data_IF_345645593510
#
_entry.id   IF_345645593510
#
_cell.length_a   1.000
_cell.length_b   1.000
_cell.length_c   1.000
_cell.angle_alpha   90.00
_cell.angle_beta   90.00
_cell.angle_gamma   90.00
#
_symmetry.space_group_name_H-M   'P 1'
#
loop_
_entity.id
_entity.type
_entity.pdbx_description
1 polymer ?
#
# COMPACT_ATOMS: atom_id res chain seq x y z
N UNK A 1 -25.63 13.34 2.07
CA UNK A 1 -25.35 13.26 3.26
C UNK A 1 -24.90 11.35 2.96
N UNK A 2 -25.50 10.68 2.38
CA UNK A 2 -25.15 9.22 2.52
C UNK A 2 -23.54 9.02 1.76
N UNK A 3 -23.47 9.20 0.93
CA UNK A 3 -21.87 9.11 0.14
C UNK A 3 -20.96 9.71 1.24
N UNK A 4 -20.83 10.77 2.18
CA UNK A 4 -20.10 11.25 3.17
C UNK A 4 -19.77 10.34 3.90
N UNK A 5 -20.87 9.56 4.75
CA UNK A 5 -21.06 8.31 5.76
C UNK A 5 -20.76 7.27 5.29
N UNK A 6 -20.49 6.79 3.74
CA UNK A 6 -19.84 5.68 3.26
C UNK A 6 -18.26 6.06 3.03
N UNK A 7 -17.97 7.37 2.80
CA UNK A 7 -16.76 7.39 2.47
C UNK A 7 -15.63 8.07 3.98
N UNK A 8 -16.73 8.26 4.98
CA UNK A 8 -16.63 8.31 6.67
C UNK A 8 -16.52 6.39 7.06
N UNK A 9 -17.05 5.60 6.95
CA UNK A 9 -17.08 4.33 7.11
C UNK A 9 -15.77 3.75 6.70
N UNK A 10 -15.69 3.73 5.46
CA UNK A 10 -14.21 3.20 4.24
C UNK A 10 -13.04 3.62 5.53
N UNK A 11 -12.73 5.25 5.29
CA UNK A 11 -11.86 5.84 6.24
C UNK A 11 -11.86 5.33 7.63
N UNK A 12 -12.62 5.22 8.82
CA UNK A 12 -12.48 5.30 9.59
C UNK A 12 -12.29 3.66 10.06
N UNK A 13 -13.43 3.12 9.22
CA UNK A 13 -12.49 0.97 9.33
C UNK A 13 -11.31 1.16 8.97
N UNK A 14 -10.51 1.58 8.28
CA UNK A 14 -9.18 1.32 7.65
C UNK A 14 -8.16 2.55 8.97
N UNK A 15 -8.73 3.06 9.46
CA UNK A 15 -7.88 3.88 10.32
C UNK A 15 -7.95 3.55 11.77
N UNK A 16 -8.87 2.58 12.08
CA UNK A 16 -9.65 1.60 13.24
C UNK A 16 -8.52 0.60 13.08
N UNK A 17 -8.64 0.03 12.19
CA UNK A 17 -7.59 -1.26 11.70
C UNK A 17 -6.07 -0.42 11.51
N UNK A 18 -5.64 0.22 11.02
CA UNK A 18 -4.52 1.12 11.37
C UNK A 18 -3.71 1.37 12.62
N UNK A 19 -4.77 1.47 13.39
CA UNK A 19 -4.65 1.79 15.08
C UNK A 19 -4.29 0.59 15.81
N UNK A 20 -5.09 -0.07 15.29
CA UNK A 20 -4.87 -1.77 16.20
C UNK A 20 -3.66 -2.13 15.69
N UNK A 21 -3.31 -2.21 14.55
CA UNK A 21 -1.65 -2.39 14.35
C UNK A 21 -0.72 -2.05 14.95
N UNK A 22 -1.03 -0.73 15.25
CA UNK A 22 0.19 0.30 15.58
C UNK A 22 0.24 -0.15 17.28
N UNK A 23 -1.11 -0.34 18.11
CA UNK A 23 -0.59 -1.14 19.26
C UNK A 23 -0.60 -2.17 19.39
N UNK A 24 -0.71 -3.80 18.31
CA UNK A 24 -0.37 -4.98 18.13
C UNK A 24 1.25 -4.76 18.27
N UNK A 25 1.90 -3.96 17.73
CA UNK A 25 3.28 -4.38 17.54
C UNK A 25 4.15 -3.52 18.61
N UNK A 26 3.55 -3.30 19.53
CA UNK A 26 4.28 -3.49 21.08
C UNK A 26 6.35 -3.04 21.53
N UNK A 27 6.16 -1.59 20.54
CA UNK A 27 7.26 -0.94 20.10
C UNK A 27 8.58 -1.92 18.85
N UNK A 28 7.66 -2.54 17.93
CA UNK A 28 7.97 -2.99 16.60
C UNK A 28 7.67 -1.92 15.76
N UNK A 29 8.31 -2.18 14.39
CA UNK A 29 7.91 -1.48 13.16
C UNK A 29 6.84 -2.53 12.41
N UNK A 30 5.55 -2.25 12.64
CA UNK A 30 4.50 -3.19 11.85
C UNK A 30 4.63 -3.16 10.29
N UNK A 31 4.33 -3.85 9.27
CA UNK A 31 4.36 -3.59 8.01
C UNK A 31 3.49 -4.62 7.41
N UNK A 32 2.53 -3.97 6.83
CA UNK A 32 0.98 -4.60 6.34
C UNK A 32 1.53 -5.35 5.39
N UNK A 33 1.41 -6.93 5.59
CA UNK A 33 1.43 -7.96 4.25
C UNK A 33 0.09 -8.23 3.59
N UNK A 34 0.46 -9.11 2.83
CA UNK A 34 -0.92 -9.45 1.93
C UNK A 34 -2.06 -9.51 2.63
N UNK A 35 -2.07 -10.56 4.10
CA UNK A 35 -3.10 -11.23 4.46
C UNK A 35 -3.59 -9.61 5.22
N UNK A 36 -2.68 -8.67 5.52
CA UNK A 36 -3.34 -7.14 6.24
C UNK A 36 -4.39 -6.54 5.58
N UNK A 37 -3.96 -6.41 3.66
CA UNK A 37 -4.63 -6.17 2.50
C UNK A 37 -5.67 -6.63 2.43
N UNK A 38 -5.96 -8.15 2.10
CA UNK A 38 -7.09 -8.97 2.28
C UNK A 38 -8.18 -8.31 3.35
N UNK A 39 -7.70 -8.39 4.76
CA UNK A 39 -8.81 -8.07 5.92
C UNK A 39 -9.05 -7.04 5.66
N UNK A 40 -8.49 -5.96 5.18
CA UNK A 40 -9.00 -4.71 4.89
C UNK A 40 -9.84 -4.53 4.17
N UNK A 41 -10.14 -5.08 2.85
CA UNK A 41 -11.07 -5.17 1.97
C UNK A 41 -12.39 -6.05 2.06
N UNK A 42 -11.98 -7.04 3.10
CA UNK A 42 -12.93 -8.01 3.72
C UNK A 42 -13.75 -7.27 4.42
N UNK A 43 -13.05 -6.19 5.43
CA UNK A 43 -13.50 -5.86 6.35
C UNK A 43 -14.52 -4.33 5.77
N UNK A 44 -13.86 -3.98 4.97
CA UNK A 44 -14.85 -2.85 4.11
C UNK A 44 -15.69 -3.40 3.41
N UNK A 45 -16.05 -4.32 2.59
CA UNK A 45 -17.16 -5.64 2.63
C UNK A 45 -18.18 -5.70 3.24
N UNK A 46 -17.93 -5.93 4.48
CA UNK A 46 -18.57 -6.01 5.56
C UNK A 46 -18.77 -5.03 6.10
N UNK A 47 -18.65 -3.95 6.16
CA UNK A 47 -18.94 -2.43 6.61
C UNK A 47 -20.26 -1.89 5.84
N UNK A 48 -19.72 -1.75 4.75
CA UNK A 48 -20.75 -1.78 3.47
C UNK A 48 -21.83 -2.58 3.27
N UNK A 49 -21.80 -3.74 3.56
CA UNK A 49 -23.21 -4.61 3.43
C UNK A 49 -24.02 -4.62 4.61
N UNK A 50 -23.24 -4.09 5.97
CA UNK A 50 -23.98 -4.61 7.30
C UNK A 50 -24.47 -3.06 7.97
N UNK A 51 -24.11 -1.70 6.63
CA UNK A 51 -24.91 -0.98 6.89
C UNK A 51 -25.96 -0.48 6.92
N UNK A 52 -26.50 -1.57 5.83
CA UNK A 52 -27.98 -1.28 5.80
C UNK A 52 -29.36 -1.94 7.29
N UNK A 53 -28.56 -3.17 7.98
CA UNK A 53 -28.83 -3.34 9.04
C UNK A 53 -28.70 -2.67 10.48
N UNK A 54 -27.49 -2.12 10.50
CA UNK A 54 -26.96 -1.51 11.39
C UNK A 54 -27.25 0.05 11.68
N UNK A 55 -27.80 0.90 10.24
CA UNK A 55 -28.04 2.20 10.64
C UNK A 55 -26.41 3.52 10.15
N UNK A 56 -26.56 4.23 9.91
CA UNK A 56 -25.63 4.93 9.52
C UNK A 56 -24.13 5.33 10.32
N UNK A 57 -24.42 5.99 11.54
CA UNK A 57 -23.16 5.74 12.61
C UNK A 57 -23.34 4.96 13.42
N UNK A 58 -24.13 3.99 13.69
CA UNK A 58 -23.37 2.55 15.15
C UNK A 58 -22.45 1.80 14.27
N UNK A 59 -22.89 1.74 12.36
CA UNK A 59 -22.20 0.60 11.64
C UNK A 59 -20.53 1.31 11.39
N UNK A 60 -20.44 2.59 11.59
CA UNK A 60 -18.76 3.20 11.85
C UNK A 60 -18.18 2.86 13.53
N UNK A 61 -19.00 3.31 14.55
CA UNK A 61 -18.50 2.76 15.60
C UNK A 61 -18.15 1.40 15.38
N UNK A 62 -18.90 0.25 15.35
CA UNK A 62 -18.91 -0.97 15.30
C UNK A 62 -17.70 -1.80 14.28
N UNK A 63 -17.53 -1.05 12.66
CA UNK A 63 -16.36 -1.50 12.08
C UNK A 63 -15.63 -1.17 12.68
N UNK A 64 -14.90 0.56 13.13
CA UNK A 64 -13.90 0.48 13.56
C UNK A 64 -13.07 -0.11 14.61
N UNK A 65 -14.09 -0.81 15.69
CA UNK A 65 -13.38 -1.15 16.33
C UNK A 65 -13.16 -2.82 16.03
N UNK A 66 -14.48 -3.10 15.44
CA UNK A 66 -13.70 -4.64 14.37
C UNK A 66 -12.33 -4.37 13.69
N UNK A 67 -12.10 -3.28 12.91
CA UNK A 67 -10.69 -2.84 12.36
C UNK A 67 -9.35 -3.22 13.61
N UNK A 68 -9.91 -1.94 14.83
CA UNK A 68 -8.83 -2.03 15.68
C UNK A 68 -8.65 -3.74 16.33
N UNK A 69 -9.82 -4.28 16.49
CA UNK A 69 -9.26 -5.53 17.07
C UNK A 69 -9.07 -7.06 15.94
N UNK A 70 -8.78 -6.69 14.59
CA UNK A 70 -8.25 -7.70 13.94
C UNK A 70 -6.91 -7.03 13.50
N UNK A 71 -7.19 -5.54 13.66
CA UNK A 71 -5.35 -5.07 13.12
C UNK A 71 -4.66 -5.66 14.62
N UNK A 72 -4.78 -5.31 15.63
CA UNK A 72 -4.24 -5.64 16.49
C UNK A 72 -3.95 -7.28 16.61
N UNK A 73 -4.77 -8.25 16.38
CA UNK A 73 -4.18 -9.88 17.07
C UNK A 73 -3.69 -10.47 15.84
N UNK A 74 -3.73 -9.39 14.69
CA UNK A 74 -3.10 -10.08 13.13
C UNK A 74 -1.54 -9.43 12.99
N UNK A 75 -1.12 -8.48 13.91
CA UNK A 75 -0.38 -8.02 14.10
C UNK A 75 0.43 -8.72 15.20
N UNK A 76 -0.27 -8.64 16.20
CA UNK A 76 0.46 -9.56 17.75
C UNK A 76 0.51 -11.05 17.74
N UNK A 77 -0.22 -12.04 16.15
CA UNK A 77 0.38 -13.14 15.92
C UNK A 77 1.46 -13.17 14.85
N UNK A 78 1.97 -12.35 14.24
CA UNK A 78 2.86 -11.98 13.25
C UNK A 78 4.05 -10.88 14.08
N UNK A 79 3.89 -10.75 15.31
CA UNK A 79 4.91 -10.15 15.96
C UNK A 79 6.70 -10.29 15.82
N UNK A 80 6.53 -12.13 16.01
CA UNK A 80 7.91 -11.95 15.46
C UNK A 80 8.34 -12.08 14.39
N UNK A 81 7.77 -11.38 13.64
CA UNK A 81 8.30 -11.51 12.08
C UNK A 81 8.62 -9.58 11.86
N UNK A 82 8.60 -8.97 12.77
CA UNK A 82 8.82 -7.59 12.57
C UNK A 82 10.07 -7.08 13.28
N UNK A 83 10.69 -6.00 12.18
CA UNK A 83 11.98 -5.52 12.79
C UNK A 83 11.71 -4.74 14.34
N UNK A 84 12.11 -4.84 15.64
CA UNK A 84 12.84 -4.23 16.80
C UNK A 84 12.65 -2.81 15.96
N UNK A 85 12.08 -1.88 16.34
CA UNK A 85 11.93 0.02 16.19
C UNK A 85 13.17 -0.08 17.23
N UNK A 86 14.14 0.98 16.36
CA UNK A 86 15.28 1.49 17.13
C UNK A 86 14.76 1.72 18.56
N UNK A 87 15.51 1.23 19.39
CA UNK A 87 15.57 1.89 20.79
C UNK A 87 15.61 3.16 21.43
N UNK A 88 14.52 4.05 21.03
CA UNK A 88 14.31 5.59 21.58
C UNK A 88 14.06 5.23 22.98
N UNK A 89 14.76 6.21 23.63
CA UNK A 89 14.79 6.43 25.41
C UNK A 89 13.19 6.22 25.75
N UNK A 90 12.87 5.59 26.60
CA UNK A 90 11.83 5.75 27.12
C UNK A 90 10.84 6.38 27.14
N UNK A 91 9.42 6.61 26.37
CA UNK A 91 8.92 8.08 26.21
C UNK A 91 8.83 8.66 27.74
N UNK A 92 9.43 9.54 28.18
CA UNK A 92 9.56 9.80 29.88
C UNK A 92 7.42 11.03 29.91
N UNK A 93 7.13 10.78 28.86
CA UNK A 93 6.12 11.94 29.12
C UNK A 93 5.20 11.35 27.71
N UNK A 94 3.78 11.48 28.00
CA UNK A 94 2.53 10.95 27.32
C UNK A 94 2.26 11.53 25.88
N UNK A 95 3.04 12.76 25.67
CA UNK A 95 3.32 13.24 24.54
C UNK A 95 4.19 13.02 23.57
N UNK A 96 5.02 12.51 23.76
CA UNK A 96 6.65 11.42 23.34
C UNK A 96 5.60 10.20 22.79
N UNK A 97 5.02 9.51 24.01
CA UNK A 97 3.98 8.08 23.49
C UNK A 97 3.13 8.45 22.26
N UNK A 98 2.51 9.50 22.78
CA UNK A 98 1.23 10.11 21.30
C UNK A 98 2.08 10.07 20.04
N UNK A 99 3.45 11.09 20.25
CA UNK A 99 3.88 11.44 19.04
C UNK A 99 4.34 9.74 18.29
N UNK A 100 5.17 9.02 18.87
CA UNK A 100 5.39 7.63 18.37
C UNK A 100 4.54 6.62 17.99
N UNK A 101 3.08 6.62 18.90
CA UNK A 101 2.23 5.61 18.06
C UNK A 101 1.59 6.96 16.67
N UNK A 102 1.36 7.73 16.67
CA UNK A 102 0.81 8.70 15.18
C UNK A 102 1.83 8.35 14.58
N UNK A 103 3.13 8.29 14.50
CA UNK A 103 4.12 8.17 13.95
C UNK A 103 3.91 6.56 13.38
N UNK A 104 3.75 5.49 13.80
CA UNK A 104 4.04 4.31 13.78
C UNK A 104 2.15 4.10 13.10
N UNK A 105 1.36 4.41 13.43
CA UNK A 105 0.26 4.50 13.06
C UNK A 105 -0.32 5.13 11.65
N UNK A 106 0.71 6.20 11.19
CA UNK A 106 0.52 6.81 9.67
C UNK A 106 1.51 6.30 8.69
N UNK A 107 2.60 5.70 9.51
CA UNK A 107 3.38 5.04 8.56
C UNK A 107 2.58 3.36 8.08
N UNK A 108 2.15 3.00 9.06
CA UNK A 108 1.49 1.80 8.59
C UNK A 108 0.48 1.96 7.35
N UNK A 109 -0.31 3.09 7.86
CA UNK A 109 -1.70 3.49 7.30
C UNK A 109 -1.28 4.12 5.60
N UNK A 110 0.12 5.04 5.90
CA UNK A 110 0.47 5.27 4.38
C UNK A 110 0.50 3.66 3.54
N UNK A 111 1.53 3.03 4.30
CA UNK A 111 2.09 1.92 3.28
C UNK A 111 0.75 1.05 2.82
N UNK A 112 -0.44 0.78 3.93
CA UNK A 112 -1.88 0.34 3.41
C UNK A 112 -2.12 0.83 1.92
N UNK A 113 -2.32 2.12 2.00
CA UNK A 113 -2.81 3.04 1.03
C UNK A 113 -1.77 3.31 -0.02
N UNK A 114 -0.55 2.80 -0.26
CA UNK A 114 0.61 2.65 -1.54
C UNK A 114 0.23 1.31 -2.01
N UNK A 115 -0.05 0.23 -0.88
CA UNK A 115 0.08 -0.86 -1.41
C UNK A 115 -1.38 -1.37 -2.46
N UNK A 116 -2.20 -0.85 -1.58
CA UNK A 116 -3.71 -0.63 -2.49
C UNK A 116 -3.61 0.33 -3.63
N UNK A 117 -3.20 1.64 -3.90
CA UNK A 117 -3.33 2.60 -5.06
C UNK A 117 -2.43 1.13 -5.92
N UNK A 118 -1.17 0.96 -5.82
CA UNK A 118 -0.21 -0.34 -6.76
C UNK A 118 -0.83 -1.06 -7.28
N UNK A 119 -1.61 -2.33 -6.65
CA UNK A 119 -2.30 -3.18 -6.75
C UNK A 119 -3.64 -3.00 -7.49
N UNK A 120 -4.47 -1.64 -7.64
CA UNK A 120 -5.73 -1.29 -7.82
C UNK A 120 -5.49 -0.72 -9.54
N UNK A 121 -4.18 0.23 -9.59
CA UNK A 121 -4.02 1.43 -10.30
C UNK A 121 -3.03 0.61 -10.99
N UNK A 122 -1.59 0.63 -10.52
CA UNK A 122 -0.03 0.65 -11.23
C UNK A 122 -0.05 -0.69 -12.05
N UNK A 123 -0.85 -1.54 -11.26
CA UNK A 123 -0.70 -3.49 -11.73
C UNK A 123 -1.04 -3.69 -12.68
N UNK A 124 -2.38 -3.01 -12.60
CA UNK A 124 -3.85 -3.18 -14.17
C UNK A 124 -2.98 -2.50 -15.43
N UNK A 125 -3.00 -1.48 -14.98
CA UNK A 125 -1.91 -0.94 -16.28
C UNK A 125 -0.25 -1.13 -16.67
N UNK A 126 0.32 -1.47 -16.11
CA UNK A 126 1.18 -2.46 -16.24
C UNK A 126 1.52 -3.45 -16.69
N UNK A 127 0.48 -4.32 -16.60
CA UNK A 127 0.07 -5.51 -16.84
C UNK A 127 -0.64 -5.48 -18.33
N UNK A 128 -1.84 -4.90 -18.53
CA UNK A 128 -2.62 -3.88 -19.95
C UNK A 128 -0.88 -3.56 -20.49
N UNK A 129 -0.14 -2.93 -20.20
CA UNK A 129 0.80 -2.38 -20.98
C UNK A 129 2.15 -3.51 -21.51
N UNK A 130 2.08 -4.30 -20.40
CA UNK A 130 3.09 -5.59 -21.20
C UNK A 130 2.29 -6.50 -21.65
N UNK A 131 1.01 -7.00 -21.39
CA UNK A 131 -0.23 -8.44 -22.25
C UNK A 131 0.24 -7.88 -23.66
N UNK A 132 -0.80 -6.57 -23.50
CA UNK A 132 -1.27 -5.62 -25.01
C UNK A 132 0.00 -5.05 -26.12
N UNK A 133 0.81 -4.88 -25.09
CA UNK A 133 1.65 -4.11 -25.90
C UNK A 133 3.06 -4.68 -26.32
N UNK A 134 4.32 -4.49 -27.10
CA UNK A 134 5.51 -4.88 -27.18
C UNK A 134 6.33 -3.75 -27.24
N UNK A 135 6.31 -3.02 -25.82
CA UNK A 135 7.36 -2.50 -25.61
C UNK A 135 9.06 -2.88 -26.39
N UNK A 136 9.00 -3.70 -25.53
CA UNK A 136 10.60 -4.78 -26.00
C UNK A 136 10.87 -5.19 -26.93
N UNK A 137 9.87 -5.53 -28.20
CA UNK A 137 9.85 -5.76 -29.05
C UNK A 137 10.12 -7.45 -29.36
N UNK A 138 9.51 -8.05 -28.19
CA UNK A 138 10.32 -9.58 -27.30
C UNK A 138 9.13 -10.41 -28.33
N UNK A 139 7.41 -9.90 -28.51
CA UNK A 139 6.60 -10.92 -29.13
C UNK A 139 6.81 -10.88 -30.69
N UNK A 140 7.12 -10.17 -30.94
CA UNK A 140 7.58 -10.44 -32.57
C UNK A 140 9.31 -10.70 -32.67
N UNK A 141 9.08 -11.68 -32.99
CA UNK A 141 10.55 -12.66 -33.52
C UNK A 141 11.18 -12.37 -34.85
N UNK A 142 10.84 -11.12 -35.57
CA UNK A 142 11.96 -10.83 -36.57
C UNK A 142 13.00 -11.51 -36.58
N UNK A 143 13.12 -12.43 -37.36
CA UNK A 143 14.12 -12.85 -37.70
C UNK A 143 15.38 -14.29 -37.08
N UNK A 144 16.11 -14.45 -37.80
CA UNK A 144 17.31 -15.08 -36.62
C UNK A 144 18.09 -14.00 -36.17
N UNK A 145 18.26 -13.26 -35.67
CA UNK A 145 18.90 -11.93 -35.29
C UNK A 145 18.04 -11.13 -34.52
N UNK A 146 18.37 -10.86 -33.19
CA UNK A 146 17.79 -9.56 -32.41
C UNK A 146 18.49 -8.53 -32.81
N UNK A 147 19.45 -8.06 -33.47
CA UNK A 147 19.93 -6.91 -33.92
C UNK A 147 19.00 -5.74 -34.08
N UNK A 148 18.88 -4.77 -34.27
CA UNK A 148 18.15 -3.80 -34.79
C UNK A 148 19.56 -2.89 -35.62
N UNK A 149 19.24 -2.36 -36.80
CA UNK A 149 19.72 -2.20 -37.44
C UNK A 149 20.26 -0.49 -36.90
N UNK A 150 21.61 -0.28 -37.21
CA UNK A 150 22.14 1.19 -36.15
C UNK A 150 21.54 1.95 -37.76
N UNK A 151 21.05 2.74 -37.27
CA UNK A 151 21.18 3.96 -38.62
C UNK A 151 22.11 5.15 -38.39
N UNK A 152 23.21 4.64 -39.14
CA UNK A 152 24.11 5.49 -39.30
C UNK A 152 23.71 6.57 -40.53
N UNK A 153 23.95 7.80 -40.14
CA UNK A 153 24.10 8.94 -40.78
C UNK A 153 24.84 8.54 -42.40
N UNK A 154 24.23 9.40 -42.96
CA UNK A 154 25.55 8.65 -44.30
C UNK A 154 26.96 9.33 -44.77
N UNK A 155 26.80 10.71 -43.92
CA UNK A 155 27.77 11.07 -43.47
C UNK A 155 28.21 11.92 -42.25
N UNK A 156 29.04 10.55 -41.48
CA UNK A 156 29.57 11.43 -39.71
C UNK A 156 30.13 12.35 -39.66
N UNK A 157 30.18 13.85 -39.38
CA UNK A 157 30.99 14.79 -40.02
C UNK A 157 32.04 13.83 -38.24
N UNK A 158 33.54 13.99 -38.71
CA UNK A 158 34.46 13.91 -37.60
C UNK A 158 34.19 14.96 -36.25
N UNK A 159 33.48 16.06 -36.62
CA UNK A 159 33.33 16.72 -35.40
C UNK A 159 31.91 16.07 -34.84
N UNK A 160 30.82 15.71 -34.90
CA UNK A 160 29.51 15.00 -34.66
C UNK A 160 30.14 13.64 -34.02
N UNK A 161 31.44 12.78 -34.14
CA UNK A 161 32.29 12.07 -33.88
C UNK A 161 32.83 12.00 -32.38
N UNK A 162 33.19 13.32 -32.39
CA UNK A 162 34.23 13.82 -31.43
C UNK A 162 33.02 14.23 -29.86
N UNK A 163 32.02 14.79 -30.65
CA UNK A 163 30.63 14.69 -29.19
C UNK A 163 29.95 13.48 -28.22
N UNK A 164 30.55 12.67 -28.57
CA UNK A 164 30.00 11.38 -28.16
C UNK A 164 30.82 11.32 -26.50
N UNK A 165 31.69 12.06 -26.27
CA UNK A 165 32.19 11.79 -25.02
C UNK A 165 31.91 13.11 -24.26
#
# INVERSE_FOLDING_TARGET
MEIASSIALVLLTLTGYSAGAALGARGRIPVPGLLDLLAIVLLWVGAISSRTALGRWPAIGVWVLAGLLVGLVLTRARLAQYSNAERNARAANVWQAWKAFARRMGNYQGRVIMALLYFTVVLPFGAAATLLGDPLGIKRKRGASNWQPKQIPIKPSVEEAGRQY
#
